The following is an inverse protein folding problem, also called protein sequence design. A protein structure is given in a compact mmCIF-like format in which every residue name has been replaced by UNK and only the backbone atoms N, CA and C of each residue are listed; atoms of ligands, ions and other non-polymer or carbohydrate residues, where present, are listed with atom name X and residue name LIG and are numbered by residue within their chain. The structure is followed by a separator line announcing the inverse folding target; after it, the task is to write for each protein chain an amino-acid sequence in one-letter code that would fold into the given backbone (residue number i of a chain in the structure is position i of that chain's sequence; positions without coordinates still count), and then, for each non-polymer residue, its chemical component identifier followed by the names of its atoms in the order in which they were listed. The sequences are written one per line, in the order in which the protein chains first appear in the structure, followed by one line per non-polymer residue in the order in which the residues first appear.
data_IF_881371934190
#
_entry.id   IF_881371934190
#
_cell.length_a   1.000
_cell.length_b   1.000
_cell.length_c   1.000
_cell.angle_alpha   90.00
_cell.angle_beta   90.00
_cell.angle_gamma   90.00
#
_symmetry.space_group_name_H-M   'P 1'
#
loop_
_entity.id
_entity.type
_entity.pdbx_description
1 polymer ?
#
# COMPACT_ATOMS: atom_id res chain seq x y z
N UNK A 1 7.91 -4.45 7.40
CA UNK A 1 6.99 -5.79 7.21
C UNK A 1 5.75 -4.24 7.48
N UNK A 2 4.73 -4.25 6.03
CA UNK A 2 3.49 -3.56 5.92
C UNK A 2 2.81 -4.65 4.99
N UNK A 3 1.20 -3.67 5.08
CA UNK A 3 0.63 -4.55 4.24
C UNK A 3 0.83 -4.01 2.75
N UNK A 4 0.73 -2.38 2.83
CA UNK A 4 0.82 -2.13 0.81
C UNK A 4 2.25 -1.46 0.81
N UNK A 5 2.88 -1.46 -0.63
CA UNK A 5 3.65 -0.45 -0.76
C UNK A 5 2.73 0.26 -2.10
N UNK A 6 1.75 1.64 -2.00
CA UNK A 6 1.46 2.56 -2.57
C UNK A 6 2.56 3.11 -3.16
N UNK A 7 2.30 4.47 -3.09
CA UNK A 7 3.44 5.58 -2.78
C UNK A 7 4.66 5.09 -2.35
N UNK A 8 5.40 4.51 -1.76
CA UNK A 8 6.27 4.24 -1.22
C UNK A 8 6.72 5.38 0.11
N UNK A 9 6.23 6.36 0.53
CA UNK A 9 6.05 7.33 1.42
C UNK A 9 6.76 6.76 2.80
N UNK A 10 5.62 5.89 3.02
CA UNK A 10 5.81 5.36 4.90
C UNK A 10 6.75 4.63 4.98
N UNK A 11 7.16 3.70 3.98
CA UNK A 11 8.47 2.69 4.02
C UNK A 11 9.73 3.07 4.07
N UNK A 12 9.65 4.04 2.67
CA UNK A 12 10.71 4.68 2.56
C UNK A 12 11.45 5.97 4.08
N UNK A 13 10.23 6.51 4.56
CA UNK A 13 10.94 7.32 5.62
C UNK A 13 10.47 6.44 7.27
N UNK A 14 10.42 5.46 7.01
CA UNK A 14 10.78 4.02 8.46
C UNK A 14 11.97 3.89 7.89
N UNK A 15 12.34 3.21 7.14
CA UNK A 15 13.37 2.65 6.86
C UNK A 15 14.67 3.72 6.73
N UNK A 16 14.64 5.02 6.28
CA UNK A 16 15.50 5.93 6.41
C UNK A 16 15.70 6.52 8.03
N UNK A 17 15.11 6.28 8.82
CA UNK A 17 14.89 6.18 10.33
C UNK A 17 15.60 5.25 10.94
N UNK A 18 15.59 4.08 10.59
CA UNK A 18 16.15 2.88 11.16
C UNK A 18 17.83 2.94 10.61
N UNK A 19 18.00 3.24 9.40
CA UNK A 19 19.50 3.57 8.77
C UNK A 19 20.12 4.52 9.31
N UNK A 20 19.60 5.71 9.89
CA UNK A 20 19.86 6.72 10.29
C UNK A 20 20.52 6.17 12.42
N UNK A 21 19.79 4.97 12.59
CA UNK A 21 19.64 4.91 13.78
C UNK A 21 20.96 3.86 13.70
N UNK A 22 21.70 3.43 13.04
CA UNK A 22 22.95 2.56 12.44
C UNK A 22 22.02 1.27 11.93
N UNK A 23 20.98 0.40 11.74
CA UNK A 23 20.03 -0.56 11.52
C UNK A 23 20.33 -0.73 10.03
N UNK A 24 20.01 -1.83 9.53
CA UNK A 24 20.19 -2.65 8.48
C UNK A 24 18.91 -2.86 8.04
N UNK A 25 17.98 -1.65 7.38
CA UNK A 25 16.43 -2.98 7.63
C UNK A 25 16.24 -3.14 6.18
N UNK A 26 15.24 -4.06 6.02
CA UNK A 26 14.35 -5.21 5.22
C UNK A 26 13.15 -5.20 4.70
N UNK A 27 12.97 -4.16 3.61
CA UNK A 27 11.07 -4.00 3.63
C UNK A 27 10.25 -4.77 3.03
N UNK A 28 9.47 -5.20 3.27
CA UNK A 28 8.64 -6.15 3.88
C UNK A 28 7.18 -5.98 3.21
N UNK A 29 6.46 -5.90 2.08
CA UNK A 29 4.97 -5.94 1.96
C UNK A 29 3.91 -7.05 1.43
N UNK A 30 3.08 -6.64 1.64
CA UNK A 30 2.32 -8.04 1.00
C UNK A 30 1.62 -7.72 -0.10
N UNK A 31 1.11 -6.26 -0.57
CA UNK A 31 0.86 -5.95 -2.10
C UNK A 31 1.87 -4.89 -2.32
N UNK A 32 2.41 -4.74 -3.92
CA UNK A 32 3.12 -3.89 -4.13
C UNK A 32 2.47 -3.32 -5.58
N UNK A 33 2.34 -2.49 -5.93
CA UNK A 33 1.94 -1.15 -6.92
C UNK A 33 2.93 -0.43 -7.27
N UNK A 34 3.61 -0.91 -8.59
CA UNK A 34 5.03 0.04 -8.89
C UNK A 34 4.45 1.03 -10.05
N UNK A 35 2.88 1.14 -10.42
CA UNK A 35 2.56 2.55 -11.05
C UNK A 35 2.22 3.56 -10.02
N UNK A 36 2.41 3.27 -8.72
CA UNK A 36 1.97 4.52 -7.80
C UNK A 36 3.01 5.03 -7.18
N UNK A 37 4.36 3.82 -7.23
CA UNK A 37 5.86 4.45 -6.46
C UNK A 37 6.12 5.62 -6.70
N UNK A 38 6.36 6.72 -5.94
CA UNK A 38 6.87 7.81 -5.97
C UNK A 38 8.18 7.72 -6.53
N UNK A 39 9.20 6.64 -5.77
CA UNK A 39 10.50 6.57 -5.50
C UNK A 39 10.84 5.85 -6.90
N UNK A 40 11.33 6.04 -8.36
CA UNK A 40 11.59 5.27 -9.28
C UNK A 40 12.35 4.12 -8.70
N UNK A 41 13.67 4.32 -7.75
CA UNK A 41 14.37 3.64 -7.64
C UNK A 41 14.72 2.84 -5.97
N UNK A 42 13.28 3.09 -6.22
CA UNK A 42 12.98 2.49 -4.43
C UNK A 42 12.01 1.19 -4.40
N UNK A 43 12.12 0.30 -4.27
CA UNK A 43 10.89 -1.01 -4.04
C UNK A 43 11.12 -1.30 -2.78
N UNK A 44 9.67 -2.66 -2.73
CA UNK A 44 10.42 -3.50 -1.33
C UNK A 44 11.17 -4.55 -1.51
N UNK A 45 12.42 -4.62 -0.68
CA UNK A 45 12.66 -5.80 -0.48
C UNK A 45 12.20 -7.55 -0.71
N UNK A 46 11.43 -7.33 -0.47
CA UNK A 46 9.91 -8.25 -0.45
C UNK A 46 8.78 -8.07 -0.72
N UNK A 47 7.87 -9.13 -1.29
CA UNK A 47 6.59 -8.47 -1.67
C UNK A 47 5.96 -9.93 -2.11
N UNK A 48 4.94 -10.17 -1.44
CA UNK A 48 3.88 -11.56 -1.83
C UNK A 48 3.13 -11.32 -3.43
N UNK A 49 2.68 -10.38 -4.27
CA UNK A 49 2.14 -9.83 -5.23
C UNK A 49 2.56 -8.63 -5.56
N UNK A 50 2.37 -8.23 -7.18
CA UNK A 50 2.46 -6.99 -7.45
C UNK A 50 1.21 -7.10 -7.97
N UNK A 51 0.44 -6.03 -7.61
CA UNK A 51 -1.11 -5.63 -8.22
C UNK A 51 -1.41 -4.30 -8.58
N UNK A 52 -2.09 -3.66 -9.24
CA UNK A 52 -2.80 -1.98 -9.05
C UNK A 52 -3.90 -2.21 -8.57
N UNK A 53 -5.02 -3.23 -8.28
CA UNK A 53 -5.90 -3.33 -7.86
C UNK A 53 -6.25 -2.90 -6.40
N UNK A 54 -7.66 -2.26 -5.78
CA UNK A 54 -7.90 -1.88 -4.48
C UNK A 54 -8.63 -3.15 -3.84
N UNK A 55 -7.66 -3.50 -3.01
CA UNK A 55 -7.57 -4.49 -1.82
C UNK A 55 -7.73 -3.97 -0.88
N UNK A 56 -9.16 -4.41 -0.08
CA UNK A 56 -9.76 -4.82 1.32
C UNK A 56 -9.64 -6.15 1.98
N UNK A 57 -8.37 -5.25 2.98
CA UNK A 57 -7.77 -6.68 3.88
C UNK A 57 -9.11 -7.21 4.73
N UNK A 58 -8.60 -8.33 5.13
CA UNK A 58 -9.82 -8.88 6.12
C UNK A 58 -10.08 -7.85 7.18
N UNK A 59 -8.69 -7.22 8.11
CA UNK A 59 -8.71 -6.51 9.32
C UNK A 59 -9.33 -5.53 9.05
N UNK A 60 -9.71 -4.99 7.80
CA UNK A 60 -9.84 -3.16 7.38
C UNK A 60 -11.36 -3.80 7.20
N UNK A 61 -12.44 -4.80 7.33
CA UNK A 61 -13.84 -5.07 6.85
C UNK A 61 -14.18 -4.17 8.21
N UNK A 62 -14.04 -4.54 9.33
CA UNK A 62 -14.67 -3.76 10.52
C UNK A 62 -14.55 -2.10 10.50
N UNK A 63 -13.66 -1.37 9.68
CA UNK A 63 -13.39 -0.08 9.24
C UNK A 63 -14.38 0.40 8.60
N UNK A 64 -15.49 -0.60 7.84
CA UNK A 64 -16.53 -0.26 6.94
C UNK A 64 -16.14 0.78 5.74
N UNK A 65 -16.75 1.37 4.85
CA UNK A 65 -16.61 2.23 3.96
C UNK A 65 -16.21 3.52 4.07
N UNK A 66 -15.92 3.50 5.23
CA UNK A 66 -15.59 5.03 5.98
C UNK A 66 -14.72 5.79 5.05
N UNK A 67 -14.92 7.04 4.53
CA UNK A 67 -14.42 7.67 3.38
C UNK A 67 -14.63 7.38 1.82
N UNK A 68 -14.95 6.30 1.66
CA UNK A 68 -15.35 6.02 0.20
C UNK A 68 -16.96 6.36 0.26
N UNK A 69 -17.29 7.44 -0.16
CA UNK A 69 -18.32 7.72 0.02
C UNK A 69 -19.43 7.12 -1.54
N UNK A 70 -20.42 6.45 -0.44
CA UNK A 70 -21.18 5.53 -1.19
C UNK A 70 -21.58 5.84 -2.84
N UNK A 71 -21.14 5.37 -3.74
CA UNK A 71 -21.62 5.04 -4.94
C UNK A 71 -22.50 4.74 -5.23
N UNK A 72 -24.18 5.87 -5.76
CA UNK A 72 -24.72 4.31 -5.96
C UNK A 72 -24.74 4.25 -7.27
N UNK A 73 -25.10 2.51 -7.45
CA UNK A 73 -25.07 2.68 -9.07
C UNK A 73 -25.93 3.09 -9.78
N UNK A 74 -26.01 3.83 -11.13
CA UNK A 74 -27.10 4.43 -11.27
C UNK A 74 -27.76 3.40 -11.96
N UNK A 75 -29.08 3.80 -11.32
CA UNK A 75 -30.17 2.72 -12.36
C UNK A 75 -30.12 2.45 -13.60
N UNK A 76 -29.98 1.20 -14.07
CA UNK A 76 -30.17 1.41 -15.43
C UNK A 76 -31.52 1.33 -16.29
N UNK A 77 -31.24 2.94 -17.07
CA UNK A 77 -32.08 3.40 -17.69
C UNK A 77 -32.32 2.57 -18.98
N UNK A 78 -33.66 1.81 -19.02
CA UNK A 78 -34.21 0.98 -20.11
C UNK A 78 -35.21 2.27 -20.75
#
# INVERSE_FOLDING_TARGET
MDDVWGSGRTSTAVRGRVEGAGGIPFNCVLHFNPYRSLFTKSKPDFYAATTDAYIIFPWEIDRGIEGLGYVEPEPDVN
#
